data_IF_314333507857
#
_entry.id   IF_314333507857
#
_cell.length_a   1.000
_cell.length_b   1.000
_cell.length_c   1.000
_cell.angle_alpha   90.00
_cell.angle_beta   90.00
_cell.angle_gamma   90.00
#
_symmetry.space_group_name_H-M   'P 1'
#
loop_
_entity.id
_entity.type
_entity.pdbx_description
1 polymer ?
#
# COMPACT_ATOMS: atom_id res chain seq x y z
N UNK A 1 -13.12 6.58 8.41
CA UNK A 1 -13.90 7.36 8.34
C UNK A 1 -14.24 8.05 7.40
N UNK A 2 -15.68 8.84 7.23
CA UNK A 2 -16.16 8.93 5.94
C UNK A 2 -16.70 10.99 5.96
N UNK A 3 -16.20 11.22 4.68
CA UNK A 3 -16.68 12.65 4.45
C UNK A 3 -17.00 13.10 3.93
N UNK A 4 -18.62 13.78 3.27
CA UNK A 4 -19.28 14.46 2.19
C UNK A 4 -18.39 15.56 1.64
N UNK A 5 -17.83 15.27 0.36
CA UNK A 5 -17.44 16.14 -0.47
C UNK A 5 -17.96 15.91 -1.86
N UNK A 6 -18.79 17.57 -2.79
CA UNK A 6 -18.55 17.62 -3.95
C UNK A 6 -20.14 16.43 -4.25
N UNK A 7 -21.18 16.25 -3.28
CA UNK A 7 -22.34 15.38 -3.16
C UNK A 7 -22.03 14.04 -3.20
N UNK A 8 -20.64 13.34 -2.82
CA UNK A 8 -20.13 12.20 -2.87
C UNK A 8 -19.37 12.01 -1.27
N UNK A 9 -19.87 10.63 -0.80
CA UNK A 9 -18.89 10.25 1.03
C UNK A 9 -17.39 9.90 0.08
N UNK A 10 -17.21 9.93 0.55
CA UNK A 10 -15.43 9.58 0.56
C UNK A 10 -15.10 8.95 1.67
N UNK A 11 -14.66 7.49 1.90
CA UNK A 11 -13.72 7.16 3.00
C UNK A 11 -12.54 7.03 2.54
N UNK A 12 -11.82 7.15 4.41
CA UNK A 12 -10.55 7.49 4.14
C UNK A 12 -10.08 6.68 5.49
N UNK A 13 -8.55 6.93 5.73
CA UNK A 13 -8.38 5.99 7.22
C UNK A 13 -7.20 7.59 7.49
N UNK A 14 -7.56 7.41 8.64
CA UNK A 14 -6.46 8.40 9.11
C UNK A 14 -6.19 7.72 10.01
N UNK A 15 -3.99 8.18 10.73
CA UNK A 15 -3.17 7.59 11.42
C UNK A 15 -2.28 8.02 11.35
N UNK A 16 -1.41 8.40 12.48
CA UNK A 16 -0.10 9.08 12.57
C UNK A 16 -0.21 10.23 13.07
N UNK A 17 1.34 10.68 13.21
CA UNK A 17 1.16 12.10 13.96
C UNK A 17 2.17 12.93 13.33
N UNK A 18 2.04 14.35 12.82
CA UNK A 18 3.05 15.50 11.92
C UNK A 18 2.46 15.75 10.65
N UNK A 19 3.34 15.82 9.99
CA UNK A 19 2.70 16.82 8.50
C UNK A 19 1.58 15.80 7.72
N UNK A 20 0.80 16.52 7.40
CA UNK A 20 -0.32 15.65 6.34
C UNK A 20 0.51 15.19 5.41
N UNK A 21 0.17 13.66 5.48
CA UNK A 21 0.26 12.80 4.21
C UNK A 21 -1.20 12.40 3.77
N UNK A 22 -1.24 12.56 1.97
CA UNK A 22 -2.52 12.35 1.22
C UNK A 22 -2.22 10.89 0.42
N UNK A 23 -2.96 9.82 0.69
CA UNK A 23 -2.33 8.93 -0.25
C UNK A 23 -3.51 8.74 -1.13
N UNK A 24 -3.77 8.47 -2.31
CA UNK A 24 -4.64 8.93 -3.15
C UNK A 24 -4.03 7.16 -4.39
N UNK A 25 -4.97 6.40 -4.37
CA UNK A 25 -4.83 4.91 -4.82
C UNK A 25 -4.99 4.82 -6.40
N UNK A 26 -4.47 3.48 -6.99
CA UNK A 26 -4.52 3.91 -8.54
C UNK A 26 -6.09 3.15 -8.97
N UNK A 27 -6.57 3.18 -10.26
CA UNK A 27 -7.56 2.82 -10.54
C UNK A 27 -7.60 1.16 -9.88
N UNK A 28 -9.21 0.91 -9.97
CA UNK A 28 -9.68 -0.58 -9.71
C UNK A 28 -8.64 -1.13 -8.09
N UNK A 29 -8.49 -0.71 -7.09
CA UNK A 29 -7.72 -0.81 -5.88
C UNK A 29 -8.53 0.22 -5.27
N UNK A 30 -8.21 0.39 -3.77
CA UNK A 30 -8.50 1.39 -2.67
C UNK A 30 -7.45 1.15 -1.95
N UNK A 31 -7.66 2.21 -0.39
CA UNK A 31 -6.44 2.60 0.06
C UNK A 31 -5.87 1.26 0.68
N UNK A 32 -5.80 0.02 0.33
CA UNK A 32 -4.84 -0.75 1.08
C UNK A 32 -3.90 -0.92 -0.10
N UNK A 33 -4.17 -0.17 -1.04
CA UNK A 33 -2.47 -0.04 -1.97
C UNK A 33 -1.58 0.27 -0.96
N UNK A 34 -1.90 0.99 0.15
CA UNK A 34 -0.78 1.75 0.56
C UNK A 34 0.00 1.12 2.34
N UNK A 35 -1.12 -0.12 2.50
CA UNK A 35 -1.11 -0.80 3.95
C UNK A 35 -0.23 -0.59 4.50
N UNK A 36 0.78 -1.60 3.71
CA UNK A 36 2.50 -1.77 4.04
C UNK A 36 3.15 -0.52 4.43
N UNK A 37 3.32 0.55 3.28
CA UNK A 37 4.05 2.08 3.68
C UNK A 37 3.40 2.63 4.82
N UNK A 38 2.07 2.85 5.13
CA UNK A 38 1.76 3.95 5.72
C UNK A 38 2.30 3.25 7.62
N UNK A 39 2.21 2.19 7.69
CA UNK A 39 2.72 1.61 8.55
C UNK A 39 3.98 2.59 9.49
N UNK A 40 5.16 2.56 8.58
CA UNK A 40 5.96 3.07 8.22
C UNK A 40 5.91 5.11 8.59
N UNK A 41 4.96 5.46 7.60
CA UNK A 41 4.66 6.50 7.16
C UNK A 41 4.43 7.72 8.77
N UNK A 42 3.47 6.62 9.29
CA UNK A 42 2.32 7.16 10.31
C UNK A 42 3.27 7.67 11.44
N UNK A 43 4.81 7.37 11.31
CA UNK A 43 5.46 8.02 12.76
C UNK A 43 5.76 9.25 12.32
N UNK A 44 5.59 9.73 10.82
CA UNK A 44 6.26 11.28 10.27
C UNK A 44 5.20 11.74 9.91
N UNK A 45 3.97 11.20 9.70
CA UNK A 45 3.12 12.00 8.69
C UNK A 45 1.74 11.54 9.61
N UNK A 46 0.81 12.73 9.70
CA UNK A 46 -0.70 12.28 9.48
C UNK A 46 -1.44 11.76 8.56
N UNK A 47 -1.29 10.52 8.37
CA UNK A 47 -1.58 10.11 6.95
C UNK A 47 -2.77 9.76 6.72
N UNK A 48 -2.96 10.78 5.91
CA UNK A 48 -4.89 10.31 5.08
C UNK A 48 -4.56 9.21 4.13
N UNK A 49 -5.18 7.94 3.75
CA UNK A 49 -5.75 7.17 2.65
C UNK A 49 -6.82 7.11 2.68
N UNK A 50 -7.19 7.52 1.40
CA UNK A 50 -8.50 8.08 0.64
C UNK A 50 -9.36 7.25 -0.36
N UNK A 51 -10.43 6.31 -0.42
CA UNK A 51 -10.79 6.01 -1.19
C UNK A 51 -11.65 6.96 -2.25
N UNK A 52 -11.18 6.85 -3.85
CA UNK A 52 -11.92 7.83 -4.46
C UNK A 52 -13.20 7.22 -4.39
N UNK A 53 -13.78 8.38 -5.29
CA UNK A 53 -15.11 8.04 -5.30
C UNK A 53 -15.20 6.98 -6.40
N UNK A 54 -16.35 6.09 -6.55
CA UNK A 54 -16.61 4.82 -7.42
C UNK A 54 -15.19 3.61 -7.14
N UNK A 55 -14.53 3.68 -5.87
CA UNK A 55 -13.64 3.03 -5.45
C UNK A 55 -13.81 2.72 -4.06
N UNK A 56 -13.37 1.64 -3.39
CA UNK A 56 -13.20 0.99 -2.07
C UNK A 56 -14.74 1.00 -1.49
N UNK A 57 -14.80 1.91 -0.41
CA UNK A 57 -15.94 1.96 0.46
C UNK A 57 -16.33 3.35 0.08
N UNK A 58 -15.86 4.05 -0.88
CA UNK A 58 -16.69 5.49 -0.91
C UNK A 58 -18.14 5.13 -1.73
N UNK A 59 -18.68 6.53 -1.91
CA UNK A 59 -20.25 6.56 -2.66
C UNK A 59 -19.52 5.77 -4.31
N UNK A 60 -20.70 4.89 -4.90
CA UNK A 60 -20.88 4.92 -5.97
C UNK A 60 -20.88 5.28 -7.08
N UNK A 61 -20.45 6.13 -8.71
CA UNK A 61 -21.24 7.00 -9.08
C UNK A 61 -21.58 5.85 -10.80
N UNK A 62 -22.52 6.76 -11.29
CA UNK A 62 -22.70 6.26 -12.96
C UNK A 62 -21.69 6.40 -13.44
N UNK A 63 -21.55 7.78 -13.93
CA UNK A 63 -20.20 8.47 -14.19
C UNK A 63 -19.13 8.86 -13.75
N UNK A 64 -17.79 8.45 -14.47
CA UNK A 64 -16.72 9.11 -14.01
C UNK A 64 -15.19 9.97 -14.12
N UNK A 65 -14.89 11.13 -14.28
CA UNK A 65 -13.95 11.94 -14.37
C UNK A 65 -12.61 12.14 -13.71
N UNK A 66 -11.32 12.29 -14.05
CA UNK A 66 -10.14 12.67 -13.20
C UNK A 66 -10.87 14.33 -12.28
N UNK A 67 -11.17 14.81 -13.42
CA UNK A 67 -11.21 16.14 -12.66
C UNK A 67 -12.68 16.23 -11.38
N UNK A 68 -13.38 15.41 -11.68
CA UNK A 68 -14.27 15.85 -10.87
C UNK A 68 -13.75 14.80 -9.13
N UNK A 69 -13.00 13.64 -9.28
CA UNK A 69 -12.09 13.46 -8.26
C UNK A 69 -11.19 14.38 -7.71
N UNK A 70 -10.71 15.28 -8.83
CA UNK A 70 -9.44 16.29 -8.18
C UNK A 70 -10.26 16.61 -7.34
N UNK A 71 -11.20 17.78 -7.86
CA UNK A 71 -12.62 18.65 -7.56
C UNK A 71 -12.60 18.24 -5.69
N UNK A 72 -13.01 16.49 -5.66
CA UNK A 72 -13.24 15.87 -4.16
C UNK A 72 -11.80 15.94 -3.36
N UNK A 73 -10.64 15.93 -3.98
CA UNK A 73 -9.75 16.05 -3.09
C UNK A 73 -9.42 17.82 -2.46
N UNK A 74 -9.73 18.57 -3.61
CA UNK A 74 -9.84 19.91 -2.91
C UNK A 74 -10.52 19.97 -1.90
N UNK A 75 -11.63 19.98 -2.40
CA UNK A 75 -12.73 20.47 -0.92
C UNK A 75 -12.63 18.73 0.44
N UNK A 76 -12.16 17.64 0.08
CA UNK A 76 -11.51 17.14 0.95
C UNK A 76 -9.99 17.92 2.08
N UNK A 77 -9.25 18.41 1.85
CA UNK A 77 -8.34 19.16 2.42
C UNK A 77 -8.85 20.38 2.83
N UNK A 78 -9.53 21.00 2.01
CA UNK A 78 -10.54 22.18 2.68
C UNK A 78 -10.92 21.92 4.05
N UNK A 79 -12.10 21.12 3.66
CA UNK A 79 -13.21 20.58 5.11
C UNK A 79 -12.40 19.86 6.09
N UNK A 80 -10.74 19.81 5.92
CA UNK A 80 -10.10 18.82 6.61
C UNK A 80 -8.88 19.88 7.15
N UNK A 81 -9.09 21.21 7.04
CA UNK A 81 -8.42 22.30 6.96
C UNK A 81 -6.83 21.99 6.58
N UNK A 82 -6.33 20.83 6.09
CA UNK A 82 -5.09 20.20 5.72
C UNK A 82 -4.61 21.48 4.66
N UNK A 83 -3.19 21.64 5.19
CA UNK A 83 -2.35 22.74 4.74
C UNK A 83 -0.86 22.06 4.86
N UNK A 84 0.08 22.45 3.91
CA UNK A 84 1.37 22.03 3.65
C UNK A 84 1.34 20.56 3.12
N UNK A 85 0.45 19.96 2.71
CA UNK A 85 0.11 18.23 2.46
C UNK A 85 1.39 18.13 1.62
N UNK A 86 1.89 16.95 2.24
CA UNK A 86 2.27 16.18 1.11
C UNK A 86 1.86 14.87 0.31
N UNK A 87 1.40 15.18 -0.74
CA UNK A 87 0.46 14.02 -1.62
C UNK A 87 0.83 13.52 -2.37
N UNK A 88 0.68 12.11 -2.04
CA UNK A 88 1.32 11.02 -2.86
C UNK A 88 0.15 10.25 -3.80
N UNK A 89 -0.14 10.50 -5.24
CA UNK A 89 -1.01 9.88 -5.56
C UNK A 89 -0.20 8.56 -6.84
N UNK A 90 -0.79 7.22 -6.90
CA UNK A 90 0.05 6.19 -7.55
C UNK A 90 -1.16 5.87 -8.67
N UNK A 91 -0.65 5.69 -10.25
CA UNK A 91 -1.73 5.83 -11.14
C UNK A 91 -2.86 7.00 -11.31
N UNK A 92 -3.82 6.36 -11.70
CA UNK A 92 -4.91 7.26 -11.35
C UNK A 92 -4.86 8.13 -10.37
N UNK A 93 -4.62 8.06 -9.28
CA UNK A 93 -4.42 8.63 -8.16
C UNK A 93 -2.94 9.76 -8.07
N UNK A 94 -2.10 9.94 -9.28
CA UNK A 94 -1.40 10.36 -9.85
C UNK A 94 -1.72 11.64 -10.67
N UNK A 95 -2.64 11.24 -11.33
CA UNK A 95 -3.72 11.91 -12.28
C UNK A 95 -4.64 13.05 -11.26
N UNK A 96 -5.30 12.44 -10.63
CA UNK A 96 -6.14 13.27 -9.66
C UNK A 96 -4.88 14.01 -8.88
N UNK A 97 -3.21 13.82 -8.56
CA UNK A 97 -2.99 14.58 -7.51
C UNK A 97 -2.39 16.14 -8.63
N UNK A 98 -1.94 15.90 -10.05
CA UNK A 98 -1.84 16.61 -10.50
C UNK A 98 -2.76 17.64 -11.34
N UNK A 99 -3.66 16.98 -11.04
CA UNK A 99 -5.06 17.89 -11.60
C UNK A 99 -5.59 18.28 -10.23
N UNK A 100 -5.67 17.87 -8.92
CA UNK A 100 -5.37 19.03 -7.70
C UNK A 100 -4.61 19.79 -7.50
N UNK A 101 -3.50 19.43 -7.92
CA UNK A 101 -2.36 20.55 -8.15
C UNK A 101 -2.65 21.94 -9.07
N UNK A 102 -3.44 21.69 -9.63
CA UNK A 102 -3.61 22.86 -10.52
C UNK A 102 -4.64 23.72 -10.11
N UNK A 103 -5.45 23.51 -9.03
CA UNK A 103 -6.63 24.07 -8.24
C UNK A 103 -6.79 24.49 -6.84
N UNK A 104 -4.94 24.21 -6.29
CA UNK A 104 -4.78 24.57 -4.93
C UNK A 104 -3.74 25.03 -4.66
N UNK A 105 -3.47 25.23 -3.70
CA UNK A 105 -2.24 25.90 -3.02
C UNK A 105 -1.81 25.20 -1.85
N UNK A 106 -2.86 24.28 -1.26
CA UNK A 106 -2.48 23.26 -0.05
C UNK A 106 -1.50 21.60 -0.22
N UNK A 107 -1.32 22.06 -1.10
CA UNK A 107 0.22 20.87 -1.31
C UNK A 107 1.19 21.66 -1.40
N UNK A 108 2.40 21.04 -0.81
CA UNK A 108 3.42 21.87 0.25
C UNK A 108 4.27 20.74 -0.40
N UNK A 109 4.18 19.35 -0.75
CA UNK A 109 4.59 18.84 -2.00
C UNK A 109 3.94 17.95 -2.92
N UNK A 110 3.93 17.54 -4.15
CA UNK A 110 2.88 16.56 -4.91
C UNK A 110 4.26 15.26 -5.34
N UNK A 111 4.16 14.23 -5.19
CA UNK A 111 4.57 12.93 -5.63
C UNK A 111 3.73 12.08 -6.51
N UNK A 112 4.15 12.54 -7.68
CA UNK A 112 3.15 11.99 -8.83
C UNK A 112 3.74 10.32 -9.64
N UNK A 113 3.41 9.48 -8.68
CA UNK A 113 3.63 7.91 -9.29
C UNK A 113 3.24 7.40 -10.39
N UNK A 114 3.76 6.97 -11.65
CA UNK A 114 3.47 6.11 -12.40
C UNK A 114 2.22 7.09 -13.52
N UNK A 115 2.13 8.47 -13.25
CA UNK A 115 0.93 8.88 -14.20
C UNK A 115 1.27 8.77 -15.42
N UNK A 116 0.24 8.69 -16.30
CA UNK A 116 -0.12 8.59 -18.08
C UNK A 116 -0.35 9.93 -18.16
N UNK A 117 0.20 10.46 -19.28
CA UNK A 117 -0.36 12.25 -19.32
C UNK A 117 -1.60 12.18 -20.74
N UNK A 118 -2.11 11.23 -21.07
CA UNK A 118 -3.04 10.42 -22.27
C UNK A 118 -3.22 9.66 -22.22
N UNK A 119 -4.23 8.60 -22.73
CA UNK A 119 -4.78 7.77 -22.93
C UNK A 119 -4.01 6.43 -23.97
N UNK A 120 -3.74 6.72 -24.78
CA UNK A 120 -3.17 6.07 -25.88
C UNK A 120 -1.64 5.89 -25.73
N UNK A 121 -0.81 6.35 -24.64
CA UNK A 121 0.66 6.15 -24.11
C UNK A 121 0.82 4.31 -23.59
N UNK A 122 -0.48 4.53 -22.75
CA UNK A 122 -0.50 3.13 -22.34
C UNK A 122 -0.42 1.45 -23.35
N UNK A 123 0.22 0.66 -23.06
CA UNK A 123 0.58 -0.82 -24.38
C UNK A 123 -0.95 -1.19 -24.92
N UNK A 124 -0.92 -1.46 -26.61
CA UNK A 124 -2.26 -1.16 -27.40
C UNK A 124 -3.04 -2.56 -26.56
N UNK A 125 -1.93 -3.51 -26.14
CA UNK A 125 -2.53 -4.98 -25.92
C UNK A 125 -3.52 -4.23 -24.39
N UNK A 126 -3.48 -3.71 -23.63
CA UNK A 126 -3.78 -3.00 -22.49
C UNK A 126 -4.94 -2.23 -22.61
N UNK A 127 -5.26 -1.34 -24.20
CA UNK A 127 -6.49 -0.86 -24.11
C UNK A 127 -7.02 -1.49 -24.95
N UNK A 128 -7.02 -2.40 -25.64
CA UNK A 128 -7.95 -3.56 -25.98
C UNK A 128 -8.60 -4.11 -24.93
N UNK A 129 -7.85 -5.02 -24.04
CA UNK A 129 -8.29 -5.30 -22.88
C UNK A 129 -9.32 -4.43 -22.28
N UNK A 130 -9.40 -3.53 -21.71
CA UNK A 130 -10.39 -2.21 -21.39
C UNK A 130 -11.21 -1.96 -22.37
N UNK A 131 -10.96 -1.99 -23.20
CA UNK A 131 -12.31 -2.23 -24.59
C UNK A 131 -13.27 -3.39 -24.64
N UNK A 132 -12.45 -4.38 -24.24
CA UNK A 132 -13.57 -5.77 -24.18
C UNK A 132 -14.22 -5.92 -22.55
N UNK A 133 -13.36 -5.41 -21.82
CA UNK A 133 -13.76 -4.85 -20.31
C UNK A 133 -15.44 -4.41 -20.54
N UNK A 134 -15.08 -3.06 -21.45
CA UNK A 134 -15.89 -1.80 -21.31
C UNK A 134 -16.98 -2.53 -22.26
N UNK A 135 -16.60 -3.13 -23.29
CA UNK A 135 -17.99 -3.65 -24.15
C UNK A 135 -19.61 -4.32 -23.25
N UNK A 136 -18.56 -5.18 -22.42
CA UNK A 136 -19.45 -6.28 -21.86
C UNK A 136 -19.55 -5.35 -19.46
N UNK A 137 -19.21 -5.08 -19.29
CA UNK A 137 -19.86 -4.16 -18.34
C UNK A 137 -19.91 -2.57 -18.18
N UNK A 138 -19.80 -1.96 -19.36
CA UNK A 138 -19.81 -0.83 -18.72
C UNK A 138 -19.01 -0.12 -17.90
N UNK A 139 -18.20 -0.54 -17.13
CA UNK A 139 -17.74 0.13 -15.89
C UNK A 139 -17.09 1.49 -16.29
N UNK A 140 -17.98 2.52 -15.10
CA UNK A 140 -17.31 3.77 -16.04
C UNK A 140 -15.84 3.90 -15.66
N UNK A 141 -15.10 3.29 -14.26
CA UNK A 141 -13.60 3.31 -14.51
C UNK A 141 -12.76 3.02 -15.57
N UNK A 142 -13.31 1.89 -16.57
CA UNK A 142 -12.86 1.15 -17.44
C UNK A 142 -13.06 2.47 -18.51
N UNK A 143 -13.85 2.84 -18.87
CA UNK A 143 -14.79 3.81 -19.97
C UNK A 143 -13.40 5.14 -19.48
N UNK A 144 -13.32 5.39 -18.44
CA UNK A 144 -12.64 6.85 -17.57
C UNK A 144 -11.26 6.36 -18.17
N UNK A 145 -10.80 5.84 -18.16
CA UNK A 145 -8.94 5.50 -18.43
C UNK A 145 -9.14 4.75 -20.12
N UNK A 146 -9.97 4.63 -20.32
CA UNK A 146 -9.80 4.52 -22.23
C UNK A 146 -10.20 6.68 -22.86
N UNK A 147 -10.54 7.16 -22.56
CA UNK A 147 -11.23 8.25 -22.52
C UNK A 147 -10.16 9.63 -22.01
N UNK A 148 -9.57 9.47 -21.01
CA UNK A 148 -8.49 10.31 -20.02
C UNK A 148 -7.70 9.45 -19.57
N UNK A 149 -6.85 10.53 -19.03
CA UNK A 149 -6.44 12.04 -19.25
C UNK A 149 -6.25 12.63 -20.57
N UNK A 150 -6.14 14.65 -20.08
CA UNK A 150 -5.63 15.35 -21.36
C UNK A 150 -4.82 16.04 -20.92
N UNK A 151 -3.48 15.37 -20.16
CA UNK A 151 -2.76 16.48 -19.45
C UNK A 151 -1.92 16.71 -20.48
N UNK A 152 -1.92 18.30 -21.08
CA UNK A 152 -1.41 18.97 -22.05
C UNK A 152 -0.17 19.34 -21.14
N UNK A 153 1.05 19.98 -22.29
CA UNK A 153 1.95 20.82 -21.40
C UNK A 153 1.15 22.10 -20.84
N UNK A 154 0.06 22.78 -21.21
CA UNK A 154 0.12 23.95 -21.21
C UNK A 154 -0.61 23.89 -19.29
N UNK A 155 -1.61 23.01 -19.69
CA UNK A 155 -2.23 22.26 -18.15
C UNK A 155 -1.11 22.23 -17.62
N UNK A 156 -0.48 21.37 -17.52
CA UNK A 156 1.05 20.93 -16.88
C UNK A 156 1.70 22.23 -16.42
N UNK A 157 1.91 22.99 -17.14
CA UNK A 157 2.51 24.34 -17.25
C UNK A 157 2.12 25.36 -15.70
N UNK A 158 0.44 25.01 -15.52
CA UNK A 158 0.04 25.46 -14.90
C UNK A 158 0.15 25.59 -12.86
N UNK A 159 0.64 24.01 -12.77
CA UNK A 159 1.08 23.50 -11.51
C UNK A 159 2.35 24.46 -11.38
N UNK A 160 2.06 25.18 -9.47
CA UNK A 160 3.12 25.68 -8.92
C UNK A 160 3.16 25.24 -7.49
N UNK A 161 3.07 24.25 -7.19
CA UNK A 161 3.54 23.14 -6.48
C UNK A 161 4.77 22.70 -6.60
N UNK A 162 5.91 22.46 -5.70
CA UNK A 162 6.82 21.30 -5.62
C UNK A 162 6.38 20.00 -6.12
N UNK A 163 6.75 20.02 -7.44
CA UNK A 163 6.59 18.50 -7.72
C UNK A 163 7.51 16.82 -7.87
N UNK A 164 7.36 15.95 -8.07
CA UNK A 164 8.24 14.94 -8.45
C UNK A 164 7.97 13.75 -9.00
N UNK A 165 7.90 13.48 -10.27
CA UNK A 165 7.05 12.82 -11.16
C UNK A 165 8.22 11.20 -10.91
N UNK A 166 7.25 10.24 -10.47
CA UNK A 166 8.06 9.08 -10.25
C UNK A 166 7.51 8.15 -11.27
N UNK A 167 8.30 6.86 -11.90
CA UNK A 167 8.02 5.63 -12.52
C UNK A 167 9.17 4.41 -12.00
N UNK A 168 8.36 3.40 -12.36
CA UNK A 168 9.66 2.36 -13.08
C UNK A 168 10.09 2.62 -14.29
N UNK A 169 11.39 1.89 -14.14
CA UNK A 169 12.11 1.89 -15.04
C UNK A 169 11.65 0.76 -16.06
N UNK A 170 11.04 -0.20 -15.74
CA UNK A 170 9.67 -1.19 -16.20
C UNK A 170 8.21 -0.76 -16.57
N UNK A 171 8.19 0.31 -16.09
CA UNK A 171 6.54 0.94 -16.05
C UNK A 171 5.78 0.59 -17.57
N UNK A 172 4.76 0.27 -17.29
CA UNK A 172 3.61 0.33 -18.32
C UNK A 172 4.05 1.72 -19.26
N UNK A 173 3.50 2.87 -18.10
CA UNK A 173 3.70 3.76 -18.80
C UNK A 173 5.07 3.91 -19.43
N UNK A 174 5.31 4.53 -21.01
CA UNK A 174 6.82 4.69 -21.37
C UNK A 174 7.49 5.79 -21.03
N UNK A 175 8.94 5.84 -20.36
CA UNK A 175 9.47 6.67 -19.62
C UNK A 175 9.41 8.01 -20.86
N UNK A 176 9.50 8.29 -21.82
CA UNK A 176 8.80 9.28 -22.65
C UNK A 176 7.84 9.83 -21.75
N UNK A 177 6.90 9.27 -21.47
CA UNK A 177 5.49 10.13 -21.22
C UNK A 177 5.96 10.82 -19.89
N UNK A 178 6.44 10.03 -19.00
CA UNK A 178 7.24 10.47 -17.63
C UNK A 178 7.86 11.65 -17.70
N UNK A 179 8.52 11.98 -18.60
CA UNK A 179 9.75 12.98 -18.77
C UNK A 179 8.87 13.98 -19.44
N UNK A 180 7.99 13.70 -20.76
CA UNK A 180 7.30 14.44 -20.65
C UNK A 180 6.30 15.41 -19.76
N UNK A 181 5.55 14.73 -18.83
CA UNK A 181 4.99 15.00 -17.45
C UNK A 181 6.25 16.24 -16.62
N UNK A 182 7.02 15.40 -16.03
CA UNK A 182 8.12 16.63 -15.42
C UNK A 182 8.61 17.76 -16.32
N UNK A 183 8.88 17.03 -17.52
CA UNK A 183 9.07 18.21 -18.11
C UNK A 183 8.40 19.48 -18.35
N UNK A 184 6.97 19.66 -18.26
CA UNK A 184 6.21 20.66 -18.42
C UNK A 184 5.35 21.08 -17.21
N UNK A 185 5.93 20.16 -16.03
CA UNK A 185 5.52 20.84 -14.77
C UNK A 185 6.86 21.88 -14.45
N UNK A 186 6.46 23.23 -13.99
CA UNK A 186 7.53 23.81 -13.71
C UNK A 186 8.09 23.60 -12.47
N UNK A 187 9.90 23.69 -12.38
CA UNK A 187 10.35 23.01 -11.72
C UNK A 187 10.28 21.43 -11.09
N UNK A 188 9.71 21.08 -11.66
CA UNK A 188 9.60 19.73 -11.52
C UNK A 188 10.93 18.28 -11.51
N UNK A 189 10.83 17.78 -10.47
CA UNK A 189 12.26 16.36 -10.08
C UNK A 189 11.63 15.52 -11.06
N UNK A 190 12.17 14.66 -11.29
CA UNK A 190 12.19 13.28 -12.08
C UNK A 190 12.76 12.48 -11.56
N UNK A 191 11.88 11.05 -11.05
CA UNK A 191 12.63 9.83 -10.40
C UNK A 191 12.58 8.68 -10.79
N UNK A 192 13.19 7.97 -11.55
CA UNK A 192 13.33 6.94 -12.26
C UNK A 192 13.58 5.86 -11.15
N UNK A 193 12.73 4.65 -10.98
CA UNK A 193 12.67 3.67 -9.53
C UNK A 193 13.69 2.74 -10.61
N UNK A 194 14.71 2.19 -10.65
CA UNK A 194 15.49 1.18 -11.18
C UNK A 194 14.99 -0.38 -10.85
N UNK A 195 14.86 -0.72 -11.86
CA UNK A 195 14.11 -2.46 -11.98
C UNK A 195 13.08 -2.45 -11.45
N UNK A 196 12.14 -1.81 -11.05
CA UNK A 196 11.09 -1.75 -10.58
C UNK A 196 9.93 -1.41 -12.07
N UNK A 197 8.70 -1.94 -11.70
CA UNK A 197 7.30 -1.58 -12.70
C UNK A 197 6.41 -0.82 -12.45
N UNK A 198 5.01 -1.03 -12.95
CA UNK A 198 4.06 -0.01 -12.81
C UNK A 198 3.66 -0.59 -11.17
N UNK A 199 3.71 -1.15 -10.41
CA UNK A 199 3.22 -1.53 -9.00
C UNK A 199 4.33 -1.66 -7.89
N UNK A 200 5.52 -2.31 -8.83
CA UNK A 200 6.60 -3.05 -7.87
C UNK A 200 7.42 -1.64 -6.67
N UNK A 201 6.92 -0.41 -6.78
CA UNK A 201 7.68 0.51 -5.93
C UNK A 201 6.64 0.87 -4.77
N UNK A 202 5.50 0.59 -5.05
CA UNK A 202 4.24 1.18 -3.99
C UNK A 202 3.77 -0.41 -3.65
N UNK A 203 3.20 -1.43 -4.30
CA UNK A 203 2.75 -2.63 -3.39
C UNK A 203 4.25 -2.86 -2.41
N UNK A 204 5.38 -3.61 -3.03
CA UNK A 204 6.56 -4.29 -1.63
C UNK A 204 6.26 -3.37 -0.70
N UNK A 205 7.14 -4.12 0.22
CA UNK A 205 6.50 -3.58 1.57
C UNK A 205 6.98 -2.25 2.39
N UNK A 206 8.08 -1.65 1.92
CA UNK A 206 8.71 -0.85 2.07
C UNK A 206 9.00 0.57 1.50
N UNK A 207 9.18 0.36 -0.45
CA UNK A 207 10.19 0.91 -0.81
C UNK A 207 9.36 2.18 -1.57
N UNK A 208 8.10 2.88 -1.17
CA UNK A 208 7.35 3.45 -1.14
C UNK A 208 7.73 4.16 -0.20
N UNK A 209 7.71 4.10 1.25
CA UNK A 209 7.97 4.75 2.38
C UNK A 209 9.29 5.61 2.22
N UNK A 210 9.83 4.47 1.87
CA UNK A 210 11.32 5.09 1.63
C UNK A 210 11.43 6.28 0.51
N UNK A 211 10.76 5.87 -0.39
CA UNK A 211 10.99 7.01 -1.39
C UNK A 211 9.89 8.89 -1.02
N UNK A 212 8.98 8.49 0.00
CA UNK A 212 8.36 9.30 0.67
C UNK A 212 9.59 10.21 1.33
N UNK A 213 9.75 9.51 2.29
CA UNK A 213 10.94 9.87 3.58
C UNK A 213 12.14 10.96 2.87
N UNK A 214 12.44 9.85 1.67
CA UNK A 214 13.63 11.07 1.08
C UNK A 214 13.36 12.35 0.06
N UNK A 215 12.26 12.18 -0.60
CA UNK A 215 11.49 13.19 -1.39
C UNK A 215 10.84 14.10 -0.29
N UNK A 216 10.86 14.09 1.01
CA UNK A 216 10.22 14.67 2.14
C UNK A 216 11.74 15.30 2.87
N UNK A 217 12.89 14.80 2.23
CA UNK A 217 13.83 14.87 3.44
C UNK A 217 14.13 14.89 4.56
N UNK A 218 13.32 13.78 5.18
CA UNK A 218 13.86 12.92 6.41
C UNK A 218 14.32 12.02 6.12
N UNK A 219 15.67 11.91 6.13
CA UNK A 219 16.87 11.40 6.57
C UNK A 219 16.11 10.35 7.75
N UNK A 220 15.75 9.57 8.20
CA UNK A 220 16.12 8.72 9.17
C UNK A 220 17.53 8.79 9.02
N UNK A 221 18.13 9.18 9.90
CA UNK A 221 19.16 8.67 10.54
C UNK A 221 18.70 7.33 10.42
N UNK A 222 19.99 6.24 10.25
CA UNK A 222 19.62 4.93 11.13
C UNK A 222 20.66 5.48 12.28
N UNK A 223 19.09 5.29 13.21
CA UNK A 223 19.70 5.69 14.67
C UNK A 223 20.05 4.62 15.23
N UNK A 224 21.06 4.06 14.92
CA UNK A 224 21.93 2.73 15.17
C UNK A 224 23.36 2.53 14.81
N UNK A 225 24.30 2.99 15.42
CA UNK A 225 25.92 2.40 15.59
C UNK A 225 24.92 0.56 15.29
N UNK A 226 25.43 0.88 14.16
CA UNK A 226 25.07 -0.62 13.25
C UNK A 226 24.46 -1.80 14.09
N UNK A 227 22.74 -2.33 13.51
CA UNK A 227 23.13 -3.79 14.24
C UNK A 227 24.07 -4.63 14.96
N UNK A 228 24.11 -4.87 15.47
CA UNK A 228 25.06 -6.00 15.91
C UNK A 228 24.76 -7.51 15.54
N UNK A 229 25.99 -7.92 15.31
CA UNK A 229 25.82 -9.08 14.18
C UNK A 229 24.50 -9.94 15.19
N UNK A 230 24.53 -9.91 16.51
CA UNK A 230 23.67 -10.85 17.20
C UNK A 230 22.05 -10.14 17.24
N UNK A 231 22.48 -9.33 16.81
CA UNK A 231 20.64 -8.35 16.66
C UNK A 231 20.19 -9.30 15.56
N UNK A 232 20.94 -8.65 14.24
CA UNK A 232 21.30 -8.68 12.89
C UNK A 232 20.21 -10.21 12.78
N UNK A 233 21.34 -11.28 13.54
CA UNK A 233 20.51 -12.66 13.53
C UNK A 233 19.58 -13.06 14.22
N UNK A 234 18.98 -12.04 15.17
CA UNK A 234 17.68 -12.44 16.02
C UNK A 234 16.60 -11.68 15.02
N UNK A 235 16.38 -10.55 14.45
CA UNK A 235 15.72 -10.56 13.41
C UNK A 235 15.55 -10.98 12.38
N UNK A 236 17.05 -11.49 11.80
CA UNK A 236 16.81 -12.50 10.64
C UNK A 236 16.03 -13.89 10.88
N UNK A 237 15.86 -14.36 12.44
CA UNK A 237 14.95 -15.57 12.82
C UNK A 237 13.91 -15.09 12.83
N UNK A 238 14.05 -13.95 13.68
CA UNK A 238 12.07 -13.19 13.40
C UNK A 238 11.46 -13.53 11.97
N UNK A 239 12.47 -12.83 11.16
CA UNK A 239 11.64 -12.68 10.07
C UNK A 239 11.50 -13.90 9.03
N UNK A 240 12.32 -15.02 9.41
CA UNK A 240 12.43 -16.30 8.56
C UNK A 240 10.92 -16.82 9.19
N UNK A 241 10.38 -16.93 10.85
CA UNK A 241 9.34 -16.96 11.10
C UNK A 241 8.14 -16.56 10.63
N UNK A 242 8.01 -15.62 10.82
CA UNK A 242 7.09 -14.62 9.65
C UNK A 242 6.85 -15.37 8.33
N UNK A 243 7.74 -15.30 7.65
CA UNK A 243 7.62 -15.92 6.22
C UNK A 243 7.22 -17.43 6.08
N UNK A 244 8.00 -18.47 7.16
CA UNK A 244 7.04 -19.64 7.14
C UNK A 244 5.72 -19.85 7.66
N UNK A 245 5.24 -18.61 8.53
CA UNK A 245 3.49 -18.66 8.69
C UNK A 245 2.86 -18.44 7.81
N UNK A 246 3.60 -17.23 6.94
CA UNK A 246 2.61 -17.07 5.67
C UNK A 246 2.49 -18.01 4.73
N UNK A 247 3.77 -18.86 4.76
CA UNK A 247 3.12 -20.19 3.84
C UNK A 247 2.74 -21.40 4.28
N UNK A 248 3.11 -21.18 5.59
CA UNK A 248 1.83 -22.20 7.15
C UNK A 248 0.51 -21.53 6.42
N UNK A 249 -0.04 -20.65 6.75
CA UNK A 249 -1.42 -20.11 6.22
C UNK A 249 -2.01 -20.15 5.63
N UNK A 250 -1.48 -20.01 4.50
CA UNK A 250 -1.82 -20.26 2.89
C UNK A 250 -2.26 -21.20 2.96
N UNK A 251 -1.43 -22.71 2.89
CA UNK A 251 -1.66 -24.13 2.85
C UNK A 251 -2.04 -24.47 3.74
N UNK A 252 -2.68 -24.30 4.64
CA UNK A 252 -3.78 -24.49 5.60
C UNK A 252 -4.96 -23.97 5.16
N UNK A 253 -5.03 -22.82 4.87
CA UNK A 253 -6.40 -22.30 4.07
C UNK A 253 -6.89 -23.17 3.16
N UNK A 254 -6.08 -23.43 2.01
CA UNK A 254 -6.28 -24.73 0.82
C UNK A 254 -7.09 -26.37 1.55
N UNK A 255 -6.56 -26.41 2.65
CA UNK A 255 -7.14 -27.92 2.95
C UNK A 255 -8.05 -27.57 4.21
N UNK A 256 -8.40 -26.47 4.75
CA UNK A 256 -9.49 -26.57 5.59
C UNK A 256 -10.77 -26.26 4.99
N UNK A 257 -11.88 -27.17 5.29
CA UNK A 257 -13.37 -27.44 4.72
C UNK A 257 -14.13 -26.01 4.89
N UNK A 258 -14.01 -25.53 5.82
CA UNK A 258 -14.85 -24.25 6.12
C UNK A 258 -14.57 -22.96 5.72
N UNK A 259 -15.70 -22.40 5.05
CA UNK A 259 -14.89 -20.75 4.47
C UNK A 259 -14.56 -19.99 5.27
N UNK A 260 -15.42 -20.03 7.03
CA UNK A 260 -14.62 -18.64 7.50
C UNK A 260 -13.47 -18.93 7.95
N UNK A 261 -12.92 -20.03 8.44
CA UNK A 261 -11.71 -20.77 8.54
C UNK A 261 -10.43 -20.43 7.71
N UNK A 262 -10.98 -20.74 6.54
CA UNK A 262 -10.16 -20.46 5.10
C UNK A 262 -10.11 -18.71 5.26
N UNK A 263 -11.26 -18.24 5.02
CA UNK A 263 -10.64 -16.49 4.98
C UNK A 263 -9.70 -16.15 6.49
N UNK A 264 -10.02 -16.49 7.67
CA UNK A 264 -9.19 -16.03 8.57
C UNK A 264 -7.81 -16.23 8.30
N UNK A 265 -7.61 -17.54 7.96
CA UNK A 265 -6.32 -17.84 7.57
C UNK A 265 -5.80 -17.18 6.59
N UNK A 266 -6.37 -17.07 5.42
CA UNK A 266 -6.03 -16.12 4.39
C UNK A 266 -5.33 -14.29 4.93
N UNK A 267 -6.44 -14.30 5.54
CA UNK A 267 -6.14 -12.66 6.42
C UNK A 267 -4.81 -12.87 7.80
N UNK A 268 -4.59 -13.88 8.25
CA UNK A 268 -3.70 -14.02 8.86
C UNK A 268 -2.36 -14.04 8.25
N UNK A 269 -2.39 -15.07 6.81
CA UNK A 269 -1.25 -14.72 6.00
C UNK A 269 -1.09 -13.62 5.78
N UNK A 270 -1.68 -13.28 5.49
CA UNK A 270 -1.48 -11.35 4.63
C UNK A 270 -0.79 -10.21 5.98
N UNK A 271 -1.51 -10.53 7.44
CA UNK A 271 -1.16 -9.77 8.51
C UNK A 271 0.96 -10.42 8.71
N UNK A 272 0.72 -11.59 9.15
CA UNK A 272 2.67 -12.23 8.62
C UNK A 272 3.13 -11.59 7.87
N UNK A 273 2.69 -11.44 6.56
CA UNK A 273 3.33 -10.74 5.58
C UNK A 273 3.84 -9.72 5.70
N UNK A 274 2.83 -8.99 6.13
CA UNK A 274 3.12 -7.76 7.29
C UNK A 274 4.40 -7.43 8.07
N UNK A 275 4.21 -8.75 8.97
CA UNK A 275 5.37 -8.93 9.78
C UNK A 275 7.05 -9.09 9.67
N UNK A 276 6.64 -9.62 8.55
CA UNK A 276 8.05 -10.15 7.99
C UNK A 276 8.68 -8.57 7.19
N UNK A 277 8.02 -7.79 6.85
CA UNK A 277 8.50 -6.63 6.16
C UNK A 277 9.02 -5.41 7.47
N UNK A 278 8.42 -5.45 8.67
CA UNK A 278 8.82 -4.93 9.49
C UNK A 278 10.46 -5.28 9.88
N UNK A 279 10.88 -7.17 10.20
CA UNK A 279 12.10 -7.52 10.21
C UNK A 279 13.03 -7.19 8.78
N UNK A 280 12.16 -6.76 7.63
CA UNK A 280 13.00 -6.64 6.55
C UNK A 280 13.50 -5.42 5.88
N UNK A 281 12.99 -4.53 6.84
CA UNK A 281 13.59 -2.94 6.94
C UNK A 281 14.88 -2.90 7.91
N UNK A 282 14.90 -3.37 9.16
CA UNK A 282 15.82 -3.76 9.70
C UNK A 282 17.22 -4.62 8.65
N UNK A 283 16.72 -5.88 8.41
CA UNK A 283 17.71 -6.77 7.53
C UNK A 283 18.09 -6.64 6.80
N UNK A 284 17.36 -5.54 5.59
CA UNK A 284 18.12 -5.17 4.37
C UNK A 284 17.95 -6.41 3.51
N UNK A 285 17.60 -8.16 4.11
CA UNK A 285 17.42 -9.14 3.37
C UNK A 285 16.60 -9.96 3.20
N UNK A 286 16.00 -10.39 1.98
CA UNK A 286 14.58 -11.07 1.97
C UNK A 286 15.11 -12.87 1.93
N UNK A 287 14.49 -13.07 2.78
CA UNK A 287 13.83 -14.99 3.28
C UNK A 287 13.44 -15.16 2.52
N UNK A 288 13.76 -16.75 2.19
CA UNK A 288 12.66 -17.87 1.14
C UNK A 288 12.04 -18.23 2.65
N UNK A 289 10.90 -18.65 2.44
CA UNK A 289 10.19 -19.36 3.36
C UNK A 289 10.35 -21.18 2.96
N UNK A 290 10.40 -21.50 4.75
CA UNK A 290 11.09 -22.92 4.56
C UNK A 290 9.95 -23.92 4.72
N UNK A 291 9.88 -24.62 3.40
CA UNK A 291 8.74 -25.73 3.41
C UNK A 291 8.09 -26.30 4.46
N UNK A 292 8.95 -27.24 5.03
CA UNK A 292 9.06 -28.05 6.38
C UNK A 292 7.72 -27.74 6.97
N UNK A 293 7.55 -26.85 8.15
CA UNK A 293 6.35 -25.85 8.38
C UNK A 293 5.26 -25.90 7.61
N UNK A 294 5.39 -25.88 6.67
CA UNK A 294 3.80 -25.36 5.74
C UNK A 294 3.69 -27.01 5.08
N UNK A 295 4.49 -28.30 5.41
CA UNK A 295 3.86 -29.52 5.19
C UNK A 295 3.46 -30.02 6.49
N UNK A 296 3.38 -29.93 8.15
CA UNK A 296 3.13 -30.27 8.71
C UNK A 296 2.11 -30.30 9.47
N UNK A 297 2.00 -28.73 9.71
CA UNK A 297 0.15 -28.19 10.03
C UNK A 297 -0.67 -28.65 9.16
N UNK A 298 -0.57 -28.63 8.18
CA UNK A 298 -1.67 -29.16 7.01
C UNK A 298 -2.07 -30.32 7.30
N UNK A 299 -0.84 -31.27 7.18
CA UNK A 299 -1.23 -32.68 7.78
C UNK A 299 -1.84 -32.93 8.88
N UNK A 300 -1.14 -32.38 9.68
CA UNK A 300 -2.09 -32.60 10.85
C UNK A 300 -3.43 -32.24 11.02
N UNK A 301 -3.83 -31.15 10.31
CA UNK A 301 -5.30 -30.76 10.61
C UNK A 301 -5.84 -31.89 9.96
N UNK A 302 -5.31 -32.55 8.57
CA UNK A 302 -5.95 -33.74 8.10
C UNK A 302 -6.29 -34.75 8.86
N UNK A 303 -5.31 -34.97 9.76
CA UNK A 303 -5.39 -36.58 10.16
C UNK A 303 -5.96 -36.28 11.87
N UNK A 304 -5.90 -35.19 12.37
CA UNK A 304 -6.61 -34.89 13.22
C UNK A 304 -7.74 -33.60 13.94
N UNK A 305 -7.99 -33.05 12.73
CA UNK A 305 -9.27 -32.04 12.77
C UNK A 305 -8.32 -30.76 13.06
N UNK A 306 -9.54 -29.63 13.18
CA UNK A 306 -9.30 -28.81 13.98
C UNK A 306 -8.98 -28.12 15.39
N UNK A 307 -9.89 -29.21 16.93
CA UNK A 307 -9.63 -29.32 17.97
C UNK A 307 -8.42 -29.36 17.99
N UNK A 308 -7.09 -30.33 17.43
CA UNK A 308 -5.72 -30.69 17.80
C UNK A 308 -4.80 -29.48 16.89
N UNK A 309 -5.44 -29.15 16.15
CA UNK A 309 -4.51 -28.51 15.17
C UNK A 309 -4.19 -27.08 15.79
N UNK A 310 -5.69 -26.36 15.76
CA UNK A 310 -5.68 -24.85 16.02
C UNK A 310 -4.88 -24.55 17.01
N UNK A 311 -5.16 -25.23 18.18
CA UNK A 311 -4.29 -25.21 19.67
C UNK A 311 -2.99 -24.97 19.41
N UNK A 312 -2.18 -25.61 18.67
CA UNK A 312 -0.73 -25.69 18.61
C UNK A 312 -0.39 -24.47 17.28
N UNK A 313 -1.34 -24.16 16.68
CA UNK A 313 -1.11 -22.41 15.90
C UNK A 313 -0.92 -21.61 16.39
N UNK A 314 -2.11 -21.56 17.20
CA UNK A 314 -2.35 -20.51 18.43
C UNK A 314 -1.29 -20.55 20.08
N UNK A 315 -0.69 -22.00 20.15
CA UNK A 315 0.77 -21.38 20.80
C UNK A 315 2.22 -20.90 20.16
N UNK A 316 2.12 -21.63 18.64
CA UNK A 316 3.09 -21.08 17.99
C UNK A 316 2.89 -19.60 18.23
N UNK A 317 2.19 -18.82 17.75
CA UNK A 317 1.96 -17.24 17.66
C UNK A 317 2.10 -16.47 19.19
N UNK A 318 1.82 -17.07 20.15
CA UNK A 318 2.05 -16.80 21.90
C UNK A 318 3.51 -17.11 21.89
N UNK A 319 4.14 -18.11 21.66
CA UNK A 319 5.39 -18.22 21.42
C UNK A 319 6.52 -17.29 20.70
N UNK A 320 5.66 -16.68 19.53
CA UNK A 320 6.41 -15.85 18.68
C UNK A 320 6.41 -13.85 19.53
N UNK A 321 4.98 -13.79 20.11
CA UNK A 321 5.04 -12.90 20.76
C UNK A 321 5.72 -12.68 22.43
N UNK A 322 6.49 -13.97 23.00
CA UNK A 322 6.96 -13.79 24.06
C UNK A 322 8.43 -13.48 23.23
N UNK A 323 8.66 -14.00 22.34
CA UNK A 323 9.95 -13.67 21.75
C UNK A 323 10.13 -12.79 21.56
N UNK A 324 9.60 -11.93 20.84
CA UNK A 324 9.83 -10.67 20.71
C UNK A 324 9.52 -9.49 21.50
N UNK A 325 9.29 -9.75 22.53
CA UNK A 325 9.35 -8.83 23.99
C UNK A 325 10.87 -8.84 24.46
N UNK A 326 11.73 -9.88 23.75
CA UNK A 326 13.71 -9.65 23.96
C UNK A 326 13.82 -8.11 22.71
N UNK A 327 13.10 -8.33 21.59
CA UNK A 327 13.36 -7.80 20.38
C UNK A 327 12.80 -6.20 20.71
N UNK A 328 11.43 -6.10 20.77
CA UNK A 328 11.13 -4.75 21.07
C UNK A 328 11.92 -3.82 22.23
N UNK A 329 12.86 -4.44 22.86
CA UNK A 329 13.77 -3.39 23.78
C UNK A 329 14.85 -2.62 23.28
N UNK A 330 15.11 -3.82 21.91
CA UNK A 330 16.12 -2.74 20.90
C UNK A 330 15.41 -2.48 19.59
N UNK A 331 14.07 -2.49 19.16
CA UNK A 331 13.71 -2.61 18.15
C UNK A 331 12.09 -2.35 18.59
N UNK A 332 11.62 -1.10 19.47
CA UNK A 332 10.28 -0.87 19.25
C UNK A 332 9.40 -1.13 18.45
N UNK A 333 9.90 -1.15 17.43
CA UNK A 333 8.64 -0.96 16.16
C UNK A 333 8.00 -2.30 15.91
N UNK A 334 8.56 -3.10 16.46
CA UNK A 334 8.12 -4.75 16.84
C UNK A 334 7.40 -4.93 18.14
N UNK A 335 6.82 -3.91 18.63
CA UNK A 335 6.08 -4.11 19.70
C UNK A 335 4.55 -4.59 19.24
N UNK A 336 4.66 -3.53 17.75
CA UNK A 336 3.39 -3.82 16.89
C UNK A 336 2.68 -5.51 16.69
N UNK A 337 3.95 -5.77 16.03
CA UNK A 337 4.08 -7.30 15.63
C UNK A 337 4.23 -8.35 16.62
N UNK A 338 4.41 -8.14 17.79
CA UNK A 338 4.29 -8.55 19.31
C UNK A 338 3.06 -8.79 19.96
N UNK A 339 2.01 -7.65 19.47
CA UNK A 339 0.65 -7.44 19.79
C UNK A 339 -0.24 -8.07 18.71
N UNK A 340 0.08 -8.58 17.68
CA UNK A 340 -0.39 -8.73 16.61
C UNK A 340 -0.46 -10.34 16.54
N UNK A 341 0.30 -10.76 17.02
CA UNK A 341 0.93 -12.50 17.49
C UNK A 341 0.04 -13.18 18.36
N UNK A 342 0.02 -12.00 19.44
CA UNK A 342 -0.90 -12.41 20.32
C UNK A 342 -2.63 -12.67 20.23
N UNK A 343 -3.12 -11.32 19.03
CA UNK A 343 -4.11 -11.33 18.58
C UNK A 343 -4.45 -12.52 17.58
N UNK A 344 -3.27 -13.20 16.91
CA UNK A 344 -3.35 -14.05 16.16
C UNK A 344 -3.23 -15.41 17.15
N UNK A 345 -3.38 -15.60 18.03
CA UNK A 345 -3.18 -16.68 18.54
C UNK A 345 -4.81 -16.58 19.08
N UNK A 346 -5.18 -15.76 19.34
CA UNK A 346 -6.70 -15.67 19.87
C UNK A 346 -7.54 -15.92 18.72
N UNK A 347 -7.22 -15.63 17.58
CA UNK A 347 -8.22 -15.79 16.37
C UNK A 347 -8.00 -16.65 16.08
N UNK A 348 -7.29 -17.21 16.07
CA UNK A 348 -6.98 -19.28 15.68
C UNK A 348 -7.84 -20.19 16.79
N UNK A 349 -7.86 -19.17 18.00
CA UNK A 349 -8.52 -20.10 19.27
C UNK A 349 -10.03 -20.17 19.33
N UNK A 350 -10.72 -18.42 18.45
CA UNK A 350 -11.92 -18.08 18.51
C UNK A 350 -12.84 -19.16 17.49
N UNK A 351 -11.65 -19.68 16.35
CA UNK A 351 -12.47 -20.74 15.36
C UNK A 351 -12.76 -21.79 15.58
N UNK A 352 -12.14 -22.65 17.29
CA UNK A 352 -12.94 -23.25 17.94
C UNK A 352 -14.08 -23.44 18.43
N UNK A 353 -14.93 -21.94 18.60
CA UNK A 353 -15.97 -21.68 19.14
C UNK A 353 -17.10 -22.01 18.38
N UNK A 354 -16.79 -21.97 16.91
CA UNK A 354 -17.43 -21.84 15.89
C UNK A 354 -17.31 -23.20 15.35
#
# INVERSE_FOLDING_TARGET
MRINVNGVDLYYEKGGVGRPLVLVHGNSVDHNEFKNSIWLLRRHFTVYAVDSRAHGLSSKVDELHYTDMADDMVEFLEKLDLRDVVFFGHSDGAIIGLLTAMKTDRIGLLLAGSANSRPDVVPQWLRLGLKAVCAVTRDPKMQMMLREPDLTAEKLGTIKTPTVVIAGSKDLVPESDTRFIAESVPGAGLRIMEGDDHTSYVVPKTRLADLILEETGITEKKEGGGITPSQFKTLLKAQQGEADAVLMYRKLADKVSDEADRKAFLRLADDEARHESVFLAYTGKSVKANPAKSIVVPAMYKMLGKEKTYPVIAKGEYEAADKYKDVVRDFPEVEEVMNDEVHHGDAVMDLLKK
#
